data_IF_088840738095
#
_entry.id   IF_088840738095
#
_cell.length_a   1.000
_cell.length_b   1.000
_cell.length_c   1.000
_cell.angle_alpha   90.00
_cell.angle_beta   90.00
_cell.angle_gamma   90.00
#
_symmetry.space_group_name_H-M   'P 1'
#
loop_
_entity.id
_entity.type
_entity.pdbx_description
1 polymer ?
#
# COMPACT_ATOMS: atom_id res chain seq x y z
N UNK A 1 7.30 8.80 -20.17
CA UNK A 1 7.06 10.01 -18.45
C UNK A 1 6.96 9.44 -17.95
N UNK A 2 7.70 9.58 -17.35
CA UNK A 2 8.58 9.13 -15.40
C UNK A 2 6.90 9.05 -14.79
N UNK A 3 7.03 8.02 -14.19
CA UNK A 3 5.93 7.51 -13.03
C UNK A 3 6.42 7.28 -11.62
N UNK A 4 5.31 7.31 -10.78
CA UNK A 4 6.03 6.52 -9.50
C UNK A 4 5.21 5.12 -9.31
N UNK A 5 6.66 4.39 -8.86
CA UNK A 5 6.30 3.37 -8.72
C UNK A 5 6.03 2.59 -7.35
N UNK A 6 4.30 2.39 -7.03
CA UNK A 6 3.78 1.84 -5.76
C UNK A 6 3.10 0.51 -5.55
N UNK A 7 4.11 0.57 -4.53
CA UNK A 7 3.59 -1.26 -4.05
C UNK A 7 2.89 -0.26 -2.86
N UNK A 8 1.24 -1.02 -2.22
CA UNK A 8 0.57 -1.17 -1.23
C UNK A 8 0.21 -2.11 -0.20
N UNK A 9 0.22 -1.90 0.95
CA UNK A 9 -0.08 -3.09 2.01
C UNK A 9 -1.20 -2.17 2.83
N UNK A 10 -2.13 -3.22 2.88
CA UNK A 10 -3.48 -3.74 3.01
C UNK A 10 -4.92 -2.49 2.07
N UNK A 11 -5.23 -3.64 1.65
CA UNK A 11 -6.39 -2.55 0.82
C UNK A 11 -7.74 -3.18 0.83
N UNK A 12 -7.98 -3.20 2.10
CA UNK A 12 -9.62 -3.94 3.01
C UNK A 12 -10.38 -2.44 2.40
N UNK A 13 -11.01 -2.15 3.68
CA UNK A 13 -12.54 -1.26 3.01
C UNK A 13 -11.61 0.41 2.86
N UNK A 14 -10.48 0.52 4.31
CA UNK A 14 -10.15 1.85 4.23
C UNK A 14 -9.09 1.84 3.30
N UNK A 15 -8.64 0.98 2.88
CA UNK A 15 -7.18 1.58 1.74
C UNK A 15 -7.62 1.24 0.15
N UNK A 16 -9.12 0.48 -0.20
CA UNK A 16 -9.43 0.16 -1.18
C UNK A 16 -9.87 2.24 -2.34
N UNK A 17 -10.48 3.06 -1.42
CA UNK A 17 -10.69 3.97 -1.95
C UNK A 17 -9.16 4.71 -2.63
N UNK A 18 -8.35 4.71 -1.76
CA UNK A 18 -7.39 5.35 -2.48
C UNK A 18 -5.97 4.88 -3.34
N UNK A 19 -6.32 2.66 -3.48
CA UNK A 19 -6.19 2.04 -4.31
C UNK A 19 -6.81 2.46 -5.89
N UNK A 20 -8.25 2.65 -5.74
CA UNK A 20 -8.62 3.31 -7.19
C UNK A 20 -8.25 4.72 -7.28
N UNK A 21 -7.68 5.72 -6.39
CA UNK A 21 -7.45 6.52 -7.33
C UNK A 21 -5.84 6.94 -7.71
N UNK A 22 -5.10 5.61 -7.05
CA UNK A 22 -3.82 5.34 -7.66
C UNK A 22 -3.67 4.62 -9.05
N UNK A 23 -4.65 3.61 -9.14
CA UNK A 23 -5.04 2.97 -10.26
C UNK A 23 -5.66 4.33 -11.24
N UNK A 24 -6.20 5.19 -11.38
CA UNK A 24 -6.94 5.77 -11.92
C UNK A 24 -5.74 6.91 -11.96
N UNK A 25 -4.55 7.02 -11.64
CA UNK A 25 -3.65 8.32 -11.97
C UNK A 25 -3.05 7.88 -12.94
N UNK A 26 -2.53 8.81 -14.26
CA UNK A 26 -1.80 8.62 -15.16
C UNK A 26 -0.25 8.81 -14.96
N UNK A 27 -0.22 9.30 -13.68
CA UNK A 27 1.58 8.80 -13.23
C UNK A 27 1.84 8.22 -12.29
N UNK A 28 1.02 7.32 -11.80
CA UNK A 28 1.09 6.27 -11.10
C UNK A 28 1.20 4.98 -11.92
N UNK A 29 2.41 4.32 -11.29
CA UNK A 29 2.41 2.38 -11.53
C UNK A 29 2.50 1.45 -10.62
N UNK A 30 1.31 1.17 -10.18
CA UNK A 30 1.18 -0.45 -9.37
C UNK A 30 1.84 -0.87 -9.71
N UNK A 31 3.03 -1.80 -8.33
CA UNK A 31 3.84 -2.78 -8.85
C UNK A 31 3.41 -4.10 -8.53
N UNK A 32 2.25 -3.78 -7.19
CA UNK A 32 1.99 -4.75 -6.18
C UNK A 32 0.76 -4.07 -5.32
N UNK A 33 -0.09 -5.10 -4.98
CA UNK A 33 -0.52 -5.10 -3.64
C UNK A 33 -0.89 -6.10 -2.36
N UNK A 34 -0.52 -6.08 -1.13
CA UNK A 34 -0.48 -7.28 -0.54
C UNK A 34 -1.67 -6.99 0.99
N UNK A 35 -2.25 -8.21 0.89
CA UNK A 35 -3.52 -8.58 2.29
C UNK A 35 -3.29 -9.73 2.36
N UNK A 36 -3.46 -9.94 3.46
CA UNK A 36 -3.65 -11.49 4.11
C UNK A 36 -5.01 -12.18 3.50
N UNK A 37 -6.40 -11.15 3.31
CA UNK A 37 -7.39 -11.83 2.33
C UNK A 37 -7.71 -11.65 0.88
N UNK A 38 -7.35 -12.34 0.53
CA UNK A 38 -7.36 -11.92 -1.10
C UNK A 38 -9.01 -11.78 -1.62
N UNK A 39 -10.23 -11.96 -0.61
CA UNK A 39 -11.28 -11.92 -1.40
C UNK A 39 -11.84 -10.16 -0.74
N UNK A 40 -10.86 -9.54 -0.44
CA UNK A 40 -11.24 -7.96 0.29
C UNK A 40 -11.58 -7.11 -1.37
N UNK A 41 -12.56 -5.96 -1.57
CA UNK A 41 -12.36 -5.26 -2.68
C UNK A 41 -11.22 -4.74 -3.06
N UNK A 42 -10.05 -4.22 -2.47
CA UNK A 42 -9.35 -3.57 -2.86
C UNK A 42 -8.59 -4.87 -3.50
N UNK A 43 -8.30 -6.38 -3.08
CA UNK A 43 -7.53 -7.30 -4.02
C UNK A 43 -8.23 -7.93 -5.02
N UNK A 44 -9.86 -7.54 -5.36
CA UNK A 44 -10.71 -8.21 -6.02
C UNK A 44 -10.36 -7.06 -7.14
N UNK A 45 -10.23 -5.56 -7.21
CA UNK A 45 -9.98 -4.32 -7.97
C UNK A 45 -8.66 -4.69 -8.31
N UNK A 46 -7.38 -4.84 -7.76
CA UNK A 46 -6.07 -4.89 -8.36
C UNK A 46 -6.11 -5.71 -9.20
N UNK A 47 -6.75 -7.24 -9.14
CA UNK A 47 -6.74 -8.38 -10.19
C UNK A 47 -7.31 -8.15 -11.36
N UNK A 48 -8.57 -7.46 -11.00
CA UNK A 48 -8.80 -6.72 -12.32
C UNK A 48 -8.06 -5.77 -13.19
N UNK A 49 -7.36 -4.99 -12.35
CA UNK A 49 -6.75 -4.15 -13.33
C UNK A 49 -5.29 -4.57 -13.55
N UNK A 50 -5.35 -5.92 -13.51
CA UNK A 50 -3.65 -6.39 -14.03
C UNK A 50 -2.53 -6.25 -12.53
N UNK A 51 -3.26 -5.87 -11.62
CA UNK A 51 -2.22 -5.20 -10.91
C UNK A 51 -1.48 -6.77 -9.88
N UNK A 52 -0.15 -7.30 -9.56
CA UNK A 52 0.10 -8.31 -8.64
C UNK A 52 -0.38 -8.02 -7.48
N UNK A 53 -0.77 -9.42 -7.08
CA UNK A 53 -1.39 -9.57 -5.40
C UNK A 53 -0.48 -10.75 -4.77
N UNK A 54 -0.27 -10.19 -3.28
CA UNK A 54 0.51 -11.01 -2.72
C UNK A 54 -0.21 -10.96 -0.96
N UNK A 55 0.11 -11.94 -0.59
CA UNK A 55 -0.45 -11.89 1.27
C UNK A 55 0.85 -12.30 1.87
N UNK A 56 2.19 -11.44 1.17
CA UNK A 56 3.41 -11.30 1.68
C UNK A 56 3.62 -9.86 1.29
N UNK A 57 3.58 -8.97 1.97
CA UNK A 57 4.20 -7.77 1.89
C UNK A 57 5.43 -7.12 1.50
N UNK A 58 6.32 -8.58 2.17
CA UNK A 58 7.62 -8.40 2.09
C UNK A 58 8.31 -8.36 0.22
N UNK A 59 7.16 -9.55 -0.09
CA UNK A 59 8.00 -9.80 -1.76
C UNK A 59 7.63 -8.40 -2.21
N UNK A 60 6.84 -7.39 -2.14
CA UNK A 60 6.71 -5.77 -2.64
C UNK A 60 8.33 -5.18 -2.19
N UNK A 61 8.78 -5.29 -1.08
CA UNK A 61 9.93 -4.78 -0.56
C UNK A 61 10.79 -5.46 -1.32
N UNK A 62 11.00 -6.62 -1.73
CA UNK A 62 11.94 -7.36 -2.21
C UNK A 62 12.44 -6.59 -3.80
N UNK A 63 11.60 -6.48 -4.68
CA UNK A 63 11.57 -5.59 -5.50
C UNK A 63 12.52 -4.28 -5.93
N UNK A 64 13.33 -4.11 -4.40
CA UNK A 64 14.19 -2.71 -4.13
C UNK A 64 14.14 -1.50 -4.82
N UNK A 65 14.96 -1.23 -5.79
CA UNK A 65 14.92 0.01 -6.58
C UNK A 65 13.86 -0.16 -7.74
N UNK A 66 12.93 -0.91 -8.02
CA UNK A 66 11.75 -1.05 -8.33
C UNK A 66 10.63 -0.57 -8.19
N UNK A 67 10.84 -0.12 -6.85
CA UNK A 67 9.41 0.36 -5.94
C UNK A 67 10.02 1.80 -5.25
N UNK A 68 9.03 2.71 -5.68
CA UNK A 68 9.75 4.46 -5.28
C UNK A 68 8.53 4.50 -3.99
N UNK A 69 7.30 3.83 -3.59
CA UNK A 69 6.75 4.39 -2.37
C UNK A 69 6.02 2.95 -1.83
N UNK A 70 6.76 2.62 -0.76
CA UNK A 70 5.32 1.49 0.02
C UNK A 70 4.06 2.12 0.40
N UNK A 71 3.13 2.06 0.40
CA UNK A 71 1.60 2.79 0.91
C UNK A 71 1.56 1.70 1.80
N UNK A 72 2.27 1.74 3.47
CA UNK A 72 1.02 1.04 4.49
C UNK A 72 -0.01 1.84 5.10
N UNK A 73 -1.20 0.98 4.63
CA UNK A 73 -2.15 1.30 5.25
C UNK A 73 -2.98 0.74 6.23
N UNK A 74 -2.36 -0.55 7.19
CA UNK A 74 -2.81 -1.61 7.86
C UNK A 74 -2.79 -1.37 8.90
N UNK A 75 -2.26 -0.11 9.28
CA UNK A 75 -2.09 0.11 10.85
C UNK A 75 -1.60 -0.98 11.70
N UNK A 76 -0.97 -1.91 11.27
CA UNK A 76 -0.27 -3.22 12.06
C UNK A 76 1.21 -2.36 12.35
N UNK A 77 1.80 -2.25 13.76
CA UNK A 77 2.42 -2.42 14.12
C UNK A 77 3.47 -3.02 13.76
N UNK A 78 3.39 -4.35 13.50
CA UNK A 78 4.31 -5.43 13.14
C UNK A 78 4.62 -5.09 11.66
N UNK A 79 3.71 -5.03 10.67
CA UNK A 79 3.91 -4.45 9.19
C UNK A 79 4.89 -3.13 9.24
N UNK A 80 4.85 -2.03 9.71
CA UNK A 80 5.65 -1.01 10.16
C UNK A 80 6.77 -1.89 10.68
N UNK A 81 7.32 -2.11 11.29
CA UNK A 81 8.79 -2.81 11.77
C UNK A 81 9.14 -3.76 10.95
N UNK A 82 8.71 -4.45 10.29
CA UNK A 82 8.49 -5.48 9.62
C UNK A 82 9.78 -5.24 8.24
N UNK A 83 8.27 -3.92 7.49
CA UNK A 83 9.25 -3.18 6.25
C UNK A 83 10.52 -2.36 6.90
N UNK A 84 10.29 -1.63 7.75
CA UNK A 84 11.52 -0.88 8.98
C UNK A 84 13.19 -1.91 8.42
N UNK A 85 12.86 -3.07 9.11
CA UNK A 85 13.67 -3.59 9.05
C UNK A 85 14.10 -4.83 7.75
N UNK A 86 13.58 -5.02 7.05
CA UNK A 86 13.58 -5.66 5.92
C UNK A 86 14.31 -3.81 5.56
N UNK A 87 13.90 -2.74 5.08
CA UNK A 87 14.68 -1.71 4.37
C UNK A 87 16.10 -1.47 4.71
N UNK A 88 16.22 -1.81 6.29
CA UNK A 88 17.98 -1.83 7.09
C UNK A 88 18.30 -2.70 6.42
N UNK A 89 18.32 -4.03 6.61
CA UNK A 89 19.27 -5.27 6.11
C UNK A 89 18.91 -5.42 4.67
N UNK A 90 18.23 -4.76 3.89
CA UNK A 90 18.78 -5.23 2.38
C UNK A 90 19.43 -4.10 1.74
N UNK A 91 19.58 -2.66 2.57
CA UNK A 91 20.57 -1.57 2.53
C UNK A 91 19.42 -0.62 1.49
N UNK A 92 18.41 -0.87 1.47
CA UNK A 92 17.67 -0.14 0.19
C UNK A 92 17.16 1.20 0.66
N UNK A 93 17.53 2.64 0.32
CA UNK A 93 17.52 3.77 0.59
C UNK A 93 16.85 4.48 -0.44
N UNK A 94 16.53 3.75 -1.37
CA UNK A 94 15.28 3.94 -2.74
C UNK A 94 14.11 4.32 -2.45
N UNK A 95 13.59 2.86 -1.54
CA UNK A 95 12.41 2.88 -1.73
C UNK A 95 11.83 4.00 -0.09
N UNK A 96 10.54 4.71 0.29
CA UNK A 96 9.70 5.57 0.85
C UNK A 96 8.48 4.68 1.62
N UNK A 97 8.45 4.14 2.50
CA UNK A 97 7.69 3.53 3.14
C UNK A 97 6.53 5.10 3.70
N UNK A 98 5.45 4.96 3.16
CA UNK A 98 4.56 5.97 3.35
C UNK A 98 3.91 5.43 4.62
N UNK A 99 3.35 5.73 5.87
CA UNK A 99 2.65 5.39 7.44
C UNK A 99 1.09 5.71 6.87
N UNK A 100 0.54 4.61 7.50
CA UNK A 100 -1.11 4.86 7.23
C UNK A 100 -2.03 6.11 7.55
N UNK A 101 -0.55 6.85 8.72
CA UNK A 101 -1.56 8.40 9.30
C UNK A 101 -1.21 9.46 7.95
N UNK A 102 0.01 9.08 7.16
CA UNK A 102 -0.11 9.88 6.36
C UNK A 102 -1.16 9.70 4.94
N UNK A 103 -1.00 8.47 5.15
CA UNK A 103 -2.22 8.09 3.84
C UNK A 103 -3.50 8.18 4.22
N UNK A 104 -3.92 8.09 5.01
CA UNK A 104 -5.49 8.78 5.28
C UNK A 104 -5.73 10.07 5.40
N UNK A 105 -4.39 10.88 6.03
CA UNK A 105 -4.49 12.51 5.74
C UNK A 105 -4.39 13.03 4.83
N UNK A 106 -3.75 12.30 3.43
CA UNK A 106 -4.05 12.60 2.21
C UNK A 106 -5.58 12.13 1.32
N UNK A 107 -5.52 11.65 2.11
CA UNK A 107 -6.98 10.69 1.44
C UNK A 107 -8.57 11.37 1.89
N UNK A 108 -8.04 11.65 3.48
CA UNK A 108 -8.67 12.85 4.28
C UNK A 108 -8.78 14.30 3.39
N UNK A 109 -7.82 15.26 2.78
CA UNK A 109 -7.50 16.02 2.54
C UNK A 109 -8.26 15.88 0.93
N UNK A 110 -8.15 15.17 0.13
CA UNK A 110 -8.71 14.66 -0.99
C UNK A 110 -10.01 14.33 -1.21
N UNK A 111 -10.77 14.05 -0.22
CA UNK A 111 -12.19 13.90 0.25
C UNK A 111 -12.72 15.24 0.43
N UNK A 112 -12.20 16.11 1.13
CA UNK A 112 -12.79 17.46 1.58
C UNK A 112 -12.83 17.01 2.71
N UNK A 113 -13.18 16.10 3.84
CA UNK A 113 -13.93 14.95 4.94
C UNK A 113 -12.68 14.37 5.60
N UNK A 114 -13.14 13.85 6.99
CA UNK A 114 -12.38 12.96 7.69
C UNK A 114 -12.58 11.56 7.11
N UNK A 115 -11.60 10.95 6.74
CA UNK A 115 -11.90 9.67 6.15
C UNK A 115 -11.59 9.04 7.48
N UNK A 116 -12.91 8.11 8.51
CA UNK A 116 -12.59 7.27 9.22
C UNK A 116 -12.43 5.91 8.89
N UNK A 117 -11.46 5.52 9.83
CA UNK A 117 -11.28 4.15 9.40
C UNK A 117 -12.05 3.13 9.82
N UNK A 118 -12.01 1.84 9.13
CA UNK A 118 -13.11 0.48 10.08
C UNK A 118 -11.94 -0.28 10.57
N UNK A 119 -11.17 0.22 11.46
CA UNK A 119 -10.53 -0.90 12.42
C UNK A 119 -11.29 -2.03 12.49
N UNK A 120 -11.21 -3.15 12.11
CA UNK A 120 -11.75 -4.37 12.64
C UNK A 120 -9.91 -4.86 13.13
N UNK A 121 -9.97 -5.10 14.38
CA UNK A 121 -9.06 -5.87 14.91
C UNK A 121 -8.49 -7.35 14.86
N UNK A 122 -8.52 -7.19 13.14
CA UNK A 122 -8.22 -8.76 12.44
C UNK A 122 -6.83 -8.28 12.31
N UNK A 123 -5.89 -9.05 13.21
CA UNK A 123 -4.18 -8.70 13.83
C UNK A 123 -3.30 -9.15 12.66
N UNK A 124 -2.66 -8.47 11.74
CA UNK A 124 -1.79 -8.86 11.05
C UNK A 124 -0.24 -9.05 11.84
#
# INVERSE_FOLDING_TARGET
>A
MQKFRIGMVGVGETGTPLLKQLLDAPFVEMVGVADLDLQLPGVLLAKERGVAVTDNFIEIAEQGSLVDIIIDVTGSRKVREDLRRYMQFSGNTHTVIVHERVALLMLSLGAGYWVETRHDEMAY
#
